data_IF_961624414172
#
_entry.id   IF_961624414172
#
_cell.length_a   1.000
_cell.length_b   1.000
_cell.length_c   1.000
_cell.angle_alpha   90.00
_cell.angle_beta   90.00
_cell.angle_gamma   90.00
#
_symmetry.space_group_name_H-M   'P 1'
#
loop_
_entity.id
_entity.type
_entity.pdbx_description
1 polymer ?
#
# COMPACT_ATOMS: atom_id res chain seq x y z
N UNK A 1 -4.29 -3.05 -29.82
CA UNK A 1 -4.06 -1.94 -29.12
C UNK A 1 -4.75 -2.13 -27.40
N UNK A 2 -6.33 -1.86 -27.91
CA UNK A 2 -7.24 -1.72 -26.93
C UNK A 2 -6.98 -2.81 -26.21
N UNK A 3 -7.33 -3.75 -26.25
CA UNK A 3 -7.39 -5.15 -25.38
C UNK A 3 -6.38 -4.98 -24.51
N UNK A 4 -5.02 -4.83 -24.86
CA UNK A 4 -3.74 -4.77 -24.02
C UNK A 4 -3.44 -3.50 -22.58
N UNK A 5 -4.04 -2.66 -23.65
CA UNK A 5 -4.38 -0.88 -22.31
C UNK A 5 -5.39 -1.50 -21.26
N UNK A 6 -6.98 -2.22 -21.88
CA UNK A 6 -7.50 -2.63 -21.05
C UNK A 6 -7.58 -3.56 -20.15
N UNK A 7 -6.58 -4.65 -20.50
CA UNK A 7 -5.91 -5.55 -19.14
C UNK A 7 -5.00 -4.99 -18.51
N UNK A 8 -4.69 -4.13 -18.82
CA UNK A 8 -3.57 -3.50 -17.66
C UNK A 8 -4.13 -2.67 -16.77
N UNK A 9 -4.84 -1.74 -17.35
CA UNK A 9 -5.80 -1.13 -16.37
C UNK A 9 -6.66 -1.89 -15.06
N UNK A 10 -7.50 -2.67 -15.85
CA UNK A 10 -8.05 -4.07 -15.07
C UNK A 10 -7.37 -4.94 -13.93
N UNK A 11 -6.03 -4.75 -14.41
CA UNK A 11 -4.96 -4.83 -12.95
C UNK A 11 -4.49 -4.03 -12.43
N UNK A 12 -4.03 -3.12 -12.23
CA UNK A 12 -4.08 -2.53 -12.25
C UNK A 12 -5.13 -1.81 -10.92
N UNK A 13 -6.04 -1.84 -11.33
CA UNK A 13 -7.45 -1.23 -10.81
C UNK A 13 -7.80 -1.83 -9.26
N UNK A 14 -7.33 -3.51 -9.80
CA UNK A 14 -7.24 -4.72 -8.60
C UNK A 14 -6.26 -4.15 -7.59
N UNK A 15 -5.01 -3.90 -8.50
CA UNK A 15 -3.95 -3.79 -7.38
C UNK A 15 -3.68 -2.57 -6.53
N UNK A 16 -4.88 -1.39 -7.02
CA UNK A 16 -4.33 -0.48 -6.10
C UNK A 16 -5.46 -0.86 -5.01
N UNK A 17 -7.06 -1.24 -5.29
CA UNK A 17 -7.77 -1.64 -4.39
C UNK A 17 -7.27 -2.63 -2.72
N UNK A 18 -6.95 -2.82 -3.01
CA UNK A 18 -5.84 -3.87 -2.19
C UNK A 18 -4.46 -3.26 -1.74
N UNK A 19 -3.65 -2.89 -2.74
CA UNK A 19 -2.59 -2.43 -2.39
C UNK A 19 -2.32 -1.12 -1.49
N UNK A 20 -3.22 -0.36 -2.11
CA UNK A 20 -3.54 1.33 -1.51
C UNK A 20 -3.41 1.53 0.23
N UNK A 21 -4.99 0.97 0.27
CA UNK A 21 -5.53 0.60 1.48
C UNK A 21 -5.04 0.31 2.81
N UNK A 22 -3.83 -1.32 2.27
CA UNK A 22 -3.13 -1.82 2.99
C UNK A 22 -1.91 -1.03 3.32
N UNK A 23 -1.21 -0.17 2.50
CA UNK A 23 -0.10 -0.14 2.46
C UNK A 23 -0.61 1.70 2.93
N UNK A 24 -1.24 2.43 3.33
CA UNK A 24 -1.69 3.97 3.75
C UNK A 24 -1.54 3.41 5.07
N UNK A 25 -2.62 2.15 5.41
CA UNK A 25 -2.87 2.05 6.64
C UNK A 25 -1.70 1.56 7.76
N UNK A 26 -0.82 1.30 7.05
CA UNK A 26 0.17 0.70 7.50
C UNK A 26 1.27 1.35 7.89
N UNK A 27 1.42 2.62 6.97
CA UNK A 27 1.78 4.12 6.84
C UNK A 27 1.41 4.83 8.00
N UNK A 28 0.26 4.93 7.92
CA UNK A 28 -0.23 5.70 9.45
C UNK A 28 -0.18 5.07 10.57
N UNK A 29 -0.25 3.70 10.67
CA UNK A 29 0.13 3.20 11.75
C UNK A 29 1.45 3.54 12.41
N UNK A 30 2.42 3.10 11.64
CA UNK A 30 3.54 3.35 11.48
C UNK A 30 4.18 4.80 12.34
N UNK A 31 3.21 5.69 11.05
CA UNK A 31 3.73 7.35 11.80
C UNK A 31 3.38 7.91 12.48
N UNK A 32 1.52 7.29 13.54
CA UNK A 32 1.04 8.24 14.12
C UNK A 32 1.08 7.48 15.79
N UNK A 33 1.04 5.62 15.46
CA UNK A 33 0.82 4.99 17.02
C UNK A 33 2.18 4.00 17.65
N UNK A 34 3.28 3.76 16.36
CA UNK A 34 4.19 2.84 16.18
C UNK A 34 5.31 3.47 16.97
N UNK A 35 5.33 2.64 18.33
CA UNK A 35 6.51 3.01 19.42
C UNK A 35 8.00 2.73 18.08
N UNK A 36 8.50 3.37 19.18
CA UNK A 36 10.58 3.46 18.08
C UNK A 36 10.50 2.22 17.51
N UNK A 37 10.76 1.11 18.81
CA UNK A 37 10.99 0.04 18.13
C UNK A 37 10.21 -0.98 17.08
N UNK A 38 9.17 -0.85 17.22
CA UNK A 38 7.90 -0.93 15.98
C UNK A 38 8.08 -0.81 14.66
N UNK A 39 9.03 0.39 14.55
CA UNK A 39 9.03 1.60 13.42
C UNK A 39 10.28 0.61 12.59
N UNK A 40 11.02 0.81 13.65
CA UNK A 40 12.51 -0.63 13.16
C UNK A 40 12.51 -1.74 12.83
N UNK A 41 11.20 -2.25 13.22
CA UNK A 41 11.35 -3.71 12.47
C UNK A 41 10.50 -3.85 11.22
N UNK A 42 8.97 -2.79 11.09
CA UNK A 42 8.46 -2.61 9.71
C UNK A 42 8.76 -2.01 8.84
N UNK A 43 10.17 -0.55 8.80
CA UNK A 43 10.34 0.01 7.99
C UNK A 43 11.50 -1.06 7.12
N UNK A 44 12.63 -1.40 8.04
CA UNK A 44 12.84 -2.70 6.93
C UNK A 44 12.36 -3.67 6.76
N UNK A 45 11.36 -4.48 7.43
CA UNK A 45 10.42 -5.55 6.57
C UNK A 45 9.79 -5.31 5.41
N UNK A 46 9.28 -3.69 5.35
CA UNK A 46 9.07 -3.64 4.04
C UNK A 46 10.09 -3.49 3.14
N UNK A 47 11.44 -2.61 2.93
CA UNK A 47 12.08 -2.47 2.61
C UNK A 47 12.53 -3.92 1.66
N UNK A 48 12.22 -4.90 2.31
CA UNK A 48 13.18 -6.40 2.62
C UNK A 48 11.78 -6.89 1.53
N UNK A 49 10.57 -6.52 1.33
CA UNK A 49 9.84 -6.99 1.09
C UNK A 49 9.73 -6.28 -0.97
N UNK A 50 9.80 -5.23 -1.00
CA UNK A 50 10.74 -4.39 -1.89
C UNK A 50 11.98 -5.04 -2.61
N UNK A 51 12.91 -5.49 -2.09
CA UNK A 51 14.27 -6.35 -2.25
C UNK A 51 13.77 -7.69 -3.20
N UNK A 52 12.45 -8.30 -3.13
CA UNK A 52 11.56 -9.17 -3.88
C UNK A 52 11.77 -9.21 -5.11
N UNK A 53 12.84 -9.67 -6.09
CA UNK A 53 12.86 -10.12 -7.59
C UNK A 53 11.37 -9.73 -7.97
N UNK A 54 10.84 -9.11 -9.02
CA UNK A 54 9.36 -8.96 -9.73
C UNK A 54 9.20 -10.90 -10.30
N UNK A 55 10.67 -11.09 -10.62
CA UNK A 55 9.85 -12.74 -11.28
C UNK A 55 9.42 -13.52 -9.94
N UNK A 56 10.45 -13.67 -9.19
CA UNK A 56 9.51 -14.39 -7.91
C UNK A 56 8.39 -14.81 -7.85
N UNK A 57 7.97 -12.90 -7.72
CA UNK A 57 6.27 -12.94 -6.73
C UNK A 57 5.52 -13.33 -8.14
N UNK A 58 5.40 -12.85 -9.44
CA UNK A 58 5.17 -13.60 -10.72
C UNK A 58 5.30 -15.15 -10.48
N UNK A 59 6.00 -15.69 -10.86
CA UNK A 59 6.36 -17.28 -10.20
C UNK A 59 5.49 -17.95 -9.26
N UNK A 60 5.29 -17.15 -8.18
CA UNK A 60 4.51 -17.56 -7.03
C UNK A 60 3.02 -17.16 -7.35
N UNK A 61 2.75 -16.21 -8.32
CA UNK A 61 1.17 -16.07 -8.01
C UNK A 61 0.95 -16.75 -9.45
N UNK A 62 1.54 -17.38 -10.24
CA UNK A 62 1.19 -18.62 -11.19
C UNK A 62 1.32 -19.69 -10.94
N UNK A 63 2.27 -20.36 -9.91
CA UNK A 63 1.79 -21.60 -9.29
C UNK A 63 1.01 -21.86 -8.25
N UNK A 64 1.09 -21.06 -7.00
CA UNK A 64 0.52 -21.11 -6.05
C UNK A 64 -1.00 -19.87 -5.72
N UNK A 65 -0.63 -18.64 -5.71
CA UNK A 65 -1.89 -18.13 -5.83
C UNK A 65 -2.88 -18.16 -7.17
N UNK A 66 -2.75 -18.01 -8.03
CA UNK A 66 -3.54 -18.51 -9.02
C UNK A 66 -5.00 -20.35 -8.52
N UNK A 67 -3.60 -20.73 -8.09
CA UNK A 67 -4.51 -22.40 -7.99
C UNK A 67 -5.70 -21.66 -6.75
N UNK A 68 -5.10 -21.59 -6.04
CA UNK A 68 -5.88 -20.97 -4.48
C UNK A 68 -6.90 -20.11 -4.96
N UNK A 69 -6.96 -19.38 -5.73
CA UNK A 69 -7.86 -18.09 -6.09
C UNK A 69 -8.62 -18.92 -7.00
N UNK A 70 -8.23 -19.76 -7.96
CA UNK A 70 -9.21 -20.40 -8.61
C UNK A 70 -9.96 -21.36 -7.76
N UNK A 71 -9.58 -22.44 -6.96
CA UNK A 71 -10.19 -23.18 -5.84
C UNK A 71 -11.41 -22.32 -4.75
N UNK A 72 -10.61 -21.68 -4.49
CA UNK A 72 -11.98 -20.66 -3.38
C UNK A 72 -12.84 -19.51 -3.96
N UNK A 73 -12.52 -19.33 -5.71
CA UNK A 73 -13.66 -18.20 -6.23
C UNK A 73 -14.14 -19.05 -7.72
N UNK A 74 -13.71 -20.32 -8.00
CA UNK A 74 -14.35 -20.74 -8.31
C UNK A 74 -13.67 -20.41 -10.29
N UNK A 75 -12.95 -19.68 -9.92
CA UNK A 75 -12.35 -18.66 -11.66
C UNK A 75 -12.43 -19.67 -12.81
N UNK A 76 -13.08 -19.55 -13.92
CA UNK A 76 -12.84 -20.44 -15.46
C UNK A 76 -11.41 -20.67 -15.62
N UNK A 77 -10.79 -19.31 -15.61
CA UNK A 77 -9.34 -19.08 -16.28
C UNK A 77 -8.90 -19.39 -14.93
N UNK A 78 -7.64 -20.12 -14.78
CA UNK A 78 -6.20 -19.96 -13.75
C UNK A 78 -5.72 -18.62 -13.60
N UNK A 79 -5.39 -17.70 -15.13
CA UNK A 79 -4.44 -16.64 -15.30
C UNK A 79 -6.03 -15.55 -15.43
N UNK A 80 -6.07 -14.60 -14.64
CA UNK A 80 -7.30 -13.68 -14.83
C UNK A 80 -6.56 -12.47 -14.42
N UNK A 81 -7.18 -11.62 -14.54
CA UNK A 81 -7.00 -10.20 -13.89
C UNK A 81 -6.66 -10.09 -12.72
N UNK A 82 -7.61 -10.47 -11.92
CA UNK A 82 -7.77 -10.39 -10.34
C UNK A 82 -6.19 -11.66 -9.66
N UNK A 83 -6.02 -12.03 -10.46
CA UNK A 83 -4.65 -12.88 -10.00
C UNK A 83 -3.64 -12.32 -10.37
N UNK A 84 -3.38 -11.47 -11.66
CA UNK A 84 -2.22 -10.78 -11.20
C UNK A 84 -2.18 -9.39 -10.57
N UNK A 85 -3.69 -8.60 -10.92
CA UNK A 85 -4.16 -7.39 -9.45
C UNK A 85 -3.52 -8.13 -8.25
N UNK A 86 -3.57 -9.14 -7.14
CA UNK A 86 -3.36 -9.40 -5.99
C UNK A 86 -1.68 -9.36 -6.24
N UNK A 87 -0.95 -9.93 -7.05
CA UNK A 87 0.11 -10.33 -7.19
C UNK A 87 0.78 -8.77 -7.23
N UNK A 88 0.59 -7.87 -8.23
CA UNK A 88 0.73 -6.99 -8.28
C UNK A 88 0.61 -5.85 -7.31
N UNK A 89 -0.42 -6.03 -6.51
CA UNK A 89 -0.43 -5.22 -5.03
C UNK A 89 0.69 -5.33 -4.39
N UNK A 90 1.09 -6.80 -4.51
CA UNK A 90 2.61 -6.99 -3.21
C UNK A 90 3.81 -6.45 -3.66
N UNK A 91 3.74 -5.83 -5.14
CA UNK A 91 4.77 -5.52 -5.46
C UNK A 91 4.89 -3.99 -5.15
N UNK A 92 3.49 -3.31 -5.50
CA UNK A 92 2.88 -1.75 -5.20
C UNK A 92 2.81 -1.70 -3.81
N UNK A 93 2.65 -2.01 -2.85
CA UNK A 93 2.86 -1.95 -1.63
C UNK A 93 3.88 -1.02 -0.54
N UNK A 94 5.37 -1.74 -1.01
CA UNK A 94 6.89 -1.04 -0.37
C UNK A 94 6.39 0.31 -1.37
N UNK A 95 5.95 0.68 -2.37
CA UNK A 95 6.38 1.66 -2.74
C UNK A 95 5.28 2.79 -2.33
N UNK A 96 4.06 2.30 -2.12
CA UNK A 96 3.17 3.40 -1.31
C UNK A 96 3.53 3.46 0.10
N UNK A 97 3.67 2.95 0.80
CA UNK A 97 4.18 2.55 2.04
C UNK A 97 5.22 3.56 2.18
N UNK A 98 6.35 3.56 1.82
CA UNK A 98 7.22 4.10 2.07
C UNK A 98 7.53 5.83 1.72
N UNK A 99 7.07 6.23 0.31
CA UNK A 99 6.48 7.50 0.31
C UNK A 99 5.49 7.96 0.86
N UNK A 100 4.12 7.02 1.54
CA UNK A 100 3.30 7.61 2.52
C UNK A 100 3.99 7.72 3.90
N UNK A 101 4.91 6.91 4.13
CA UNK A 101 5.17 7.37 5.63
C UNK A 101 6.14 8.82 5.59
N UNK A 102 7.28 8.39 4.83
CA UNK A 102 7.54 9.50 4.64
C UNK A 102 6.81 11.10 4.33
N UNK A 103 5.67 10.71 3.62
CA UNK A 103 5.12 12.26 3.62
C UNK A 103 4.70 12.39 5.00
N UNK A 104 4.10 11.64 5.85
CA UNK A 104 3.00 11.34 7.29
C UNK A 104 4.18 12.15 8.28
N UNK A 105 5.47 11.26 8.35
CA UNK A 105 6.76 11.78 9.16
C UNK A 105 7.04 13.41 8.76
N UNK A 106 6.86 13.78 7.70
CA UNK A 106 7.26 15.05 7.51
C UNK A 106 6.55 16.26 8.05
N UNK A 107 4.78 16.24 8.84
CA UNK A 107 3.89 16.39 9.22
C UNK A 107 4.26 17.21 10.56
N UNK A 108 4.76 18.63 10.12
CA UNK A 108 5.06 19.51 11.26
C UNK A 108 4.43 19.22 12.97
N UNK A 109 4.86 18.46 13.96
CA UNK A 109 4.41 18.34 15.13
C UNK A 109 3.97 19.67 15.89
N UNK A 110 3.80 20.34 15.80
CA UNK A 110 2.86 21.53 16.13
C UNK A 110 1.50 20.97 15.62
N UNK A 111 1.59 21.00 14.22
CA UNK A 111 0.15 20.51 14.23
C UNK A 111 -0.60 19.55 15.18
N UNK A 112 0.19 18.30 14.98
CA UNK A 112 -0.47 16.96 16.58
C UNK A 112 -0.55 17.63 17.93
N UNK A 113 0.18 18.00 17.90
CA UNK A 113 0.50 19.33 19.64
C UNK A 113 -0.79 20.04 19.80
N UNK A 114 -1.05 20.55 18.60
CA UNK A 114 -1.77 21.76 18.98
C UNK A 114 -3.50 20.89 18.62
N UNK A 115 -3.63 19.98 18.03
CA UNK A 115 -4.92 19.25 18.00
C UNK A 115 -5.11 18.05 18.74
N UNK A 116 -3.71 18.24 19.48
CA UNK A 116 -4.13 17.42 21.17
C UNK A 116 -4.50 18.35 22.16
N UNK A 117 -3.90 19.69 22.20
CA UNK A 117 -3.92 20.72 23.48
C UNK A 117 -5.69 21.26 22.71
N UNK A 118 -6.21 20.96 22.10
CA UNK A 118 -7.73 21.45 21.60
C UNK A 118 -8.46 20.05 22.13
N UNK A 119 -7.95 18.82 22.74
CA UNK A 119 -8.62 17.83 23.36
C UNK A 119 -8.84 17.18 22.37
N UNK A 120 -8.87 17.05 21.50
CA UNK A 120 -8.66 16.10 20.03
C UNK A 120 -7.85 14.36 20.93
N UNK A 121 -8.92 13.24 20.24
CA UNK A 121 -7.74 12.02 20.68
C UNK A 121 -6.85 11.59 19.64
N UNK A 122 -5.57 11.08 19.80
CA UNK A 122 -4.81 10.44 19.46
C UNK A 122 -5.17 9.73 17.88
N UNK A 123 -6.69 9.65 17.89
CA UNK A 123 -6.33 9.03 16.97
C UNK A 123 -7.43 9.85 15.78
N UNK A 124 -8.47 11.06 16.32
CA UNK A 124 -8.55 12.07 16.01
C UNK A 124 -7.89 12.81 14.93
N UNK A 125 -6.48 13.05 15.85
CA UNK A 125 -5.52 13.80 15.27
C UNK A 125 -4.77 13.12 14.17
N UNK A 126 -4.33 12.04 13.98
CA UNK A 126 -4.18 10.99 12.67
C UNK A 126 -5.01 11.26 11.49
N UNK A 127 -6.24 10.70 11.98
CA UNK A 127 -7.22 11.02 10.68
C UNK A 127 -7.64 12.43 10.04
N UNK A 128 -7.64 12.99 11.00
CA UNK A 128 -8.37 14.20 10.58
C UNK A 128 -7.51 15.66 10.66
N UNK A 129 -6.12 15.51 10.72
CA UNK A 129 -5.16 16.20 11.03
C UNK A 129 -3.73 16.25 10.32
N UNK A 130 -3.43 14.55 10.61
CA UNK A 130 -1.79 14.24 9.95
C UNK A 130 -2.53 13.64 8.64
N UNK A 131 -3.34 13.19 8.11
CA UNK A 131 -3.83 12.07 7.27
C UNK A 131 -3.76 13.34 5.88
N UNK A 132 -5.34 14.28 5.86
CA UNK A 132 -5.31 15.16 5.65
C UNK A 132 -3.75 15.99 5.18
N UNK A 133 -3.48 16.32 6.07
CA UNK A 133 -2.10 17.58 5.70
C UNK A 133 -1.10 15.97 4.95
N UNK A 134 -1.02 15.41 5.02
CA UNK A 134 0.04 14.16 4.35
C UNK A 134 -0.41 13.80 2.61
N UNK A 135 -1.88 14.13 2.40
CA UNK A 135 -2.93 13.96 1.24
C UNK A 135 -1.85 13.53 -0.11
N UNK A 136 -1.32 15.07 0.01
CA UNK A 136 -0.36 15.17 -1.31
C UNK A 136 0.47 14.22 -1.79
N UNK A 137 1.44 13.76 -0.49
CA UNK A 137 2.37 12.96 -0.34
C UNK A 137 2.11 11.19 -0.65
N UNK A 138 0.64 11.01 -0.43
CA UNK A 138 0.07 9.84 -0.22
C UNK A 138 -0.74 9.43 -1.81
N UNK A 139 -1.07 10.55 -2.36
CA UNK A 139 -1.45 10.78 -3.32
C UNK A 139 -0.36 10.61 -4.90
N UNK A 140 0.92 11.36 -4.58
CA UNK A 140 1.96 11.35 -5.25
C UNK A 140 2.68 9.19 -5.20
N UNK A 141 2.53 8.75 -3.87
CA UNK A 141 2.90 7.63 -3.45
C UNK A 141 1.97 6.75 -4.34
N UNK A 142 0.52 6.89 -4.73
CA UNK A 142 -0.18 5.90 -4.87
C UNK A 142 -0.12 6.07 -6.87
N UNK A 143 0.60 6.88 -7.15
CA UNK A 143 0.78 7.84 -8.51
C UNK A 143 1.86 6.56 -8.69
N UNK A 144 2.94 6.78 -8.17
CA UNK A 144 4.05 5.99 -8.65
C UNK A 144 3.79 4.63 -8.09
N UNK A 145 3.11 3.88 -7.41
CA UNK A 145 2.38 2.52 -7.74
C UNK A 145 1.85 2.11 -9.01
N UNK A 146 1.30 3.09 -9.72
CA UNK A 146 0.59 2.96 -10.64
C UNK A 146 1.58 2.61 -11.61
N UNK A 147 2.85 3.44 -12.08
CA UNK A 147 4.23 3.60 -12.96
C UNK A 147 4.78 1.90 -12.53
N UNK A 148 4.51 1.01 -11.97
CA UNK A 148 5.39 -0.04 -11.55
C UNK A 148 4.20 -1.28 -12.26
#
# INVERSE_FOLDING_TARGET
MLPIVVGSLKVTVVSLIFGAPIAILAALFTAAFAPKWSKEILKPAIEVLAGIPSVVIGFFALVALATFLQKTFGFEYRLNAFVGGIALSLAVIPIIYTITEDSLSRVPKVMTEASLALGASKWQTALFVVLPAASPGIFAGVLLGIGR
#
